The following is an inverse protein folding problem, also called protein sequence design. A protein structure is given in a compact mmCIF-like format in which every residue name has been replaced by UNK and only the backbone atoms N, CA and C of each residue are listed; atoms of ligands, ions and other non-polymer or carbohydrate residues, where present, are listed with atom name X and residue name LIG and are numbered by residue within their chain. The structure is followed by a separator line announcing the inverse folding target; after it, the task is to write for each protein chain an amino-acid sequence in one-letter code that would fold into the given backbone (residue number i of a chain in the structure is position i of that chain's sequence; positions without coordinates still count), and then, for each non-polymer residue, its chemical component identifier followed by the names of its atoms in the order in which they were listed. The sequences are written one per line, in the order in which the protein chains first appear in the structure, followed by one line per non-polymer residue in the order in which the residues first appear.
data_IF_730800962168
#
_entry.id   IF_730800962168
#
_cell.length_a   1.000
_cell.length_b   1.000
_cell.length_c   1.000
_cell.angle_alpha   90.00
_cell.angle_beta   90.00
_cell.angle_gamma   90.00
#
_symmetry.space_group_name_H-M   'P 1'
#
loop_
_entity.id
_entity.type
_entity.pdbx_description
1 polymer ?
#
# COMPACT_ATOMS: atom_id res chain seq x y z
N UNK A 1 -10.82 -21.66 13.96
CA UNK A 1 -11.29 -21.14 13.16
C UNK A 1 -11.48 -19.45 12.64
N UNK A 2 -10.28 -19.77 11.40
CA UNK A 2 -9.93 -19.00 10.82
C UNK A 2 -11.22 -18.37 10.37
N UNK A 3 -11.86 -17.18 10.51
CA UNK A 3 -12.19 -15.59 9.99
C UNK A 3 -11.79 -15.44 8.69
N UNK A 4 -11.53 -16.04 7.55
CA UNK A 4 -11.37 -14.86 6.56
C UNK A 4 -11.84 -13.53 6.22
N UNK A 5 -11.51 -13.15 6.72
CA UNK A 5 -11.38 -11.54 6.90
C UNK A 5 -11.73 -11.25 5.24
N UNK A 6 -12.82 -10.92 5.24
CA UNK A 6 -12.91 -10.08 3.90
C UNK A 6 -13.01 -8.62 3.57
N UNK A 7 -11.69 -7.97 3.09
CA UNK A 7 -11.35 -7.09 2.76
C UNK A 7 -12.17 -6.34 1.62
N UNK A 8 -12.74 -5.20 2.10
CA UNK A 8 -13.33 -4.43 0.66
C UNK A 8 -11.72 -3.55 -0.08
N UNK A 9 -11.76 -3.98 -1.50
CA UNK A 9 -10.63 -3.30 -2.67
C UNK A 9 -11.31 -1.62 -2.22
N UNK A 10 -9.96 -0.89 -2.10
CA UNK A 10 -9.83 0.50 -2.17
C UNK A 10 -9.06 1.06 -3.03
N UNK A 11 -9.45 2.29 -3.93
CA UNK A 11 -8.27 3.25 -4.33
C UNK A 11 -7.24 3.49 -3.47
N UNK A 12 -6.09 3.57 -4.14
CA UNK A 12 -4.49 3.90 -3.09
C UNK A 12 -4.72 5.57 -2.37
N UNK A 13 -6.42 6.14 -2.96
CA UNK A 13 -5.69 7.68 -2.57
C UNK A 13 -7.09 7.90 -3.13
N UNK A 14 -7.93 8.30 -1.91
CA UNK A 14 -8.91 9.43 -1.84
C UNK A 14 -8.32 11.24 -1.76
N UNK A 15 -9.01 11.87 -2.07
CA UNK A 15 -9.13 13.21 -1.79
C UNK A 15 -10.00 13.70 -0.42
N UNK A 16 -9.80 14.54 0.52
CA UNK A 16 -10.81 14.81 1.35
C UNK A 16 -12.17 15.79 0.53
N UNK A 17 -13.21 15.91 1.17
CA UNK A 17 -14.20 16.30 0.48
C UNK A 17 -15.06 14.76 -0.17
N UNK A 18 -14.50 14.12 -0.49
CA UNK A 18 -14.99 13.06 -1.39
C UNK A 18 -16.02 11.90 -0.58
N UNK A 19 -16.95 11.40 -1.41
CA UNK A 19 -17.86 10.58 -0.97
C UNK A 19 -17.55 8.82 -1.55
N UNK A 20 -17.06 7.65 -0.39
CA UNK A 20 -17.22 6.71 -0.90
C UNK A 20 -18.49 5.51 -0.89
N UNK A 21 -18.96 5.13 -2.03
CA UNK A 21 -20.92 4.09 -1.63
C UNK A 21 -20.11 3.31 -1.34
N UNK A 22 -20.54 2.39 -0.39
CA UNK A 22 -20.47 1.22 0.38
C UNK A 22 -21.91 0.67 0.01
N UNK A 23 -22.78 1.07 -0.21
CA UNK A 23 -24.18 0.81 -0.33
C UNK A 23 -24.57 -1.05 -1.12
N UNK A 24 -23.70 -1.04 -1.94
CA UNK A 24 -24.07 -2.60 -2.91
C UNK A 24 -23.75 -3.30 -2.14
N UNK A 25 -22.40 -3.25 -1.07
CA UNK A 25 -21.77 -4.26 -0.06
C UNK A 25 -22.24 -4.07 1.53
N UNK A 26 -22.80 -3.07 1.99
CA UNK A 26 -23.03 -2.80 3.23
C UNK A 26 -24.56 -2.74 3.47
N UNK A 27 -25.18 -2.22 2.56
CA UNK A 27 -26.81 -2.60 2.82
C UNK A 27 -26.92 -3.70 2.56
N UNK A 28 -26.40 -4.24 1.44
CA UNK A 28 -27.25 -5.52 0.84
C UNK A 28 -26.96 -6.81 1.89
N UNK A 29 -26.81 -6.98 2.95
CA UNK A 29 -26.79 -7.51 4.15
C UNK A 29 -27.62 -7.26 5.40
N UNK A 30 -28.26 -5.75 5.53
CA UNK A 30 -29.42 -5.38 6.44
C UNK A 30 -28.91 -4.99 7.77
N UNK A 31 -27.67 -4.99 7.85
CA UNK A 31 -26.75 -5.07 9.26
C UNK A 31 -25.83 -4.20 9.94
N UNK A 32 -25.74 -2.97 9.23
CA UNK A 32 -24.55 -2.10 9.57
C UNK A 32 -25.47 -1.10 10.56
N UNK A 33 -24.46 -0.94 11.82
CA UNK A 33 -24.86 -0.21 12.33
C UNK A 33 -24.03 0.94 13.17
N UNK A 34 -22.79 1.00 12.76
CA UNK A 34 -21.82 1.47 12.65
C UNK A 34 -20.47 1.46 12.00
N UNK A 35 -19.58 2.82 11.20
CA UNK A 35 -18.28 2.69 10.82
C UNK A 35 -17.46 3.29 11.67
N UNK A 36 -15.89 2.44 12.06
CA UNK A 36 -15.46 2.86 12.86
C UNK A 36 -13.63 3.26 11.54
N UNK A 37 -13.41 4.26 11.63
CA UNK A 37 -12.30 4.58 10.83
C UNK A 37 -11.28 4.44 11.45
N UNK A 38 -9.92 4.13 10.75
CA UNK A 38 -8.56 3.46 11.91
C UNK A 38 -7.00 4.05 11.52
N UNK A 39 -6.27 5.01 11.79
CA UNK A 39 -5.02 5.32 11.23
C UNK A 39 -4.79 3.62 11.27
N UNK A 40 -3.45 3.54 10.12
CA UNK A 40 -2.59 2.11 10.34
C UNK A 40 -1.35 3.31 10.22
N UNK A 41 -0.67 3.14 11.28
CA UNK A 41 0.67 3.63 11.61
C UNK A 41 1.73 2.60 10.52
N UNK A 42 2.45 3.31 9.95
CA UNK A 42 3.95 2.42 8.97
C UNK A 42 4.37 1.50 9.46
N UNK A 43 4.71 2.00 11.10
CA UNK A 43 6.11 1.35 11.73
C UNK A 43 5.86 0.86 13.36
N UNK A 44 4.34 0.73 13.56
CA UNK A 44 4.41 -0.38 14.73
C UNK A 44 2.94 -0.76 14.75
N UNK A 45 3.91 -2.07 14.82
CA UNK A 45 2.83 -3.81 14.63
C UNK A 45 1.49 -3.40 15.74
N UNK A 46 1.56 -2.72 16.95
CA UNK A 46 0.99 -2.65 17.91
C UNK A 46 -0.41 -2.01 18.47
N UNK A 47 -0.85 -0.77 17.41
CA UNK A 47 -1.66 -0.11 18.05
C UNK A 47 -2.54 0.66 16.52
N UNK A 48 -3.94 0.41 16.13
CA UNK A 48 -4.28 1.06 15.54
C UNK A 48 -4.96 2.50 16.07
N UNK A 49 -4.68 3.48 15.70
CA UNK A 49 -5.29 4.71 16.74
C UNK A 49 -6.87 4.81 15.40
N UNK A 50 -8.13 4.87 16.55
CA UNK A 50 -9.34 5.39 15.99
C UNK A 50 -9.30 6.78 16.08
N UNK A 51 -9.87 7.03 14.56
CA UNK A 51 -10.25 8.32 14.05
C UNK A 51 -11.35 8.84 14.46
N UNK A 52 -11.06 10.30 15.19
CA UNK A 52 -12.65 10.86 15.50
C UNK A 52 -13.69 11.27 14.12
N UNK A 53 -14.62 11.65 14.39
CA UNK A 53 -15.86 12.18 13.34
C UNK A 53 -15.34 13.02 12.57
N UNK A 54 -14.57 13.56 13.21
CA UNK A 54 -14.03 14.83 12.23
C UNK A 54 -13.21 14.89 10.92
N UNK A 55 -12.63 13.41 10.88
CA UNK A 55 -12.35 12.94 9.72
C UNK A 55 -13.41 12.32 8.88
N UNK A 56 -14.17 11.65 9.36
CA UNK A 56 -15.25 11.41 8.39
C UNK A 56 -16.82 11.18 9.02
N UNK A 57 -17.68 11.26 8.04
CA UNK A 57 -18.53 10.71 8.10
C UNK A 57 -19.67 9.17 7.61
N UNK A 58 -20.63 8.57 8.13
CA UNK A 58 -20.75 7.85 7.43
C UNK A 58 -22.40 7.84 7.90
N UNK A 59 -23.52 7.46 6.47
CA UNK A 59 -24.71 7.79 6.20
C UNK A 59 -25.01 6.33 6.46
N UNK A 60 -25.74 5.56 7.37
CA UNK A 60 -26.57 4.53 7.93
C UNK A 60 -27.32 4.17 7.03
N UNK A 61 -28.00 4.78 6.64
CA UNK A 61 -29.33 4.85 5.55
C UNK A 61 -28.63 4.29 4.33
N UNK A 62 -27.63 5.44 3.84
CA UNK A 62 -27.05 5.44 2.61
C UNK A 62 -26.04 4.02 2.02
N UNK A 63 -25.28 3.76 3.07
CA UNK A 63 -23.85 3.22 3.25
C UNK A 63 -22.69 4.46 2.31
N UNK A 64 -22.86 5.23 2.50
CA UNK A 64 -22.27 6.22 2.04
C UNK A 64 -21.23 6.90 3.45
N UNK A 65 -19.83 6.95 3.25
CA UNK A 65 -18.86 7.56 3.76
C UNK A 65 -18.56 8.98 3.14
N UNK A 66 -18.22 9.80 3.73
CA UNK A 66 -18.21 11.24 3.32
C UNK A 66 -16.48 11.34 4.10
N UNK A 67 -15.56 11.73 3.15
CA UNK A 67 -14.28 11.95 3.80
C UNK A 67 -14.11 13.29 4.33
N UNK A 68 -13.66 13.65 5.41
CA UNK A 68 -13.59 15.40 5.79
C UNK A 68 -12.84 15.48 6.25
N UNK A 69 -11.33 15.12 6.18
CA UNK A 69 -10.19 15.32 6.32
C UNK A 69 -9.21 14.72 6.06
N UNK A 70 -8.32 15.21 5.64
CA UNK A 70 -6.98 14.72 5.03
C UNK A 70 -6.31 14.24 6.54
N UNK A 71 -5.15 12.54 6.19
CA UNK A 71 -4.79 12.10 7.14
C UNK A 71 -2.88 11.74 6.57
N UNK A 72 -2.29 12.11 7.76
CA UNK A 72 -0.66 11.77 7.38
C UNK A 72 -0.54 10.26 6.82
N UNK A 73 -1.14 9.49 7.36
CA UNK A 73 -0.73 7.85 7.21
C UNK A 73 -2.21 7.05 6.52
N UNK A 74 -1.47 5.94 5.93
CA UNK A 74 -2.95 5.19 5.81
C UNK A 74 -4.06 5.20 6.87
N UNK A 75 -4.97 4.85 6.11
CA UNK A 75 -6.20 4.70 7.25
C UNK A 75 -7.35 3.45 6.74
N UNK A 76 -8.15 2.57 7.46
CA UNK A 76 -8.77 1.70 6.90
C UNK A 76 -10.10 1.56 7.88
N UNK A 77 -11.40 1.56 7.23
CA UNK A 77 -12.77 1.38 7.47
C UNK A 77 -13.12 -0.20 7.98
N UNK A 78 -13.41 0.00 9.25
CA UNK A 78 -14.54 -1.38 9.91
C UNK A 78 -15.59 -0.83 10.04
N UNK A 79 -16.78 -1.70 9.17
CA UNK A 79 -17.56 -1.69 9.29
C UNK A 79 -18.53 -2.98 9.91
N UNK A 80 -19.19 -2.81 11.26
CA UNK A 80 -19.64 -3.40 12.29
C UNK A 80 -21.06 -3.90 12.00
N UNK A 81 -21.54 -5.34 12.00
CA UNK A 81 -22.53 -5.86 12.10
C UNK A 81 -23.25 -6.45 13.40
N UNK A 82 -24.13 -6.10 14.02
CA UNK A 82 -24.74 -6.50 14.60
C UNK A 82 -25.51 -8.07 14.79
N UNK A 83 -25.99 -8.39 13.43
CA UNK A 83 -26.30 -9.68 13.09
C UNK A 83 -25.68 -10.82 13.21
N UNK A 84 -26.02 -12.24 13.16
CA UNK A 84 -25.48 -13.40 13.37
C UNK A 84 -25.37 -14.11 11.55
N UNK A 85 -23.80 -14.35 11.55
CA UNK A 85 -23.10 -14.60 12.58
C UNK A 85 -22.03 -13.05 12.36
N UNK A 86 -21.91 -12.79 13.28
CA UNK A 86 -20.79 -11.04 13.53
C UNK A 86 -19.77 -11.29 12.95
N UNK A 87 -19.77 -10.54 11.88
CA UNK A 87 -18.58 -10.50 11.02
C UNK A 87 -18.51 -8.98 10.95
N UNK A 88 -17.36 -8.46 11.46
CA UNK A 88 -16.93 -7.10 10.76
C UNK A 88 -16.01 -7.32 9.16
N UNK A 89 -16.77 -6.60 8.11
CA UNK A 89 -15.91 -5.75 7.21
C UNK A 89 -15.04 -4.98 6.95
N UNK A 90 -14.08 -4.99 6.40
CA UNK A 90 -13.09 -4.09 6.71
C UNK A 90 -13.02 -3.59 5.08
N UNK A 91 -12.08 -2.48 5.40
CA UNK A 91 -11.55 -1.99 4.13
C UNK A 91 -10.16 -2.45 3.70
N UNK A 92 -9.85 -2.25 2.64
CA UNK A 92 -8.27 -2.38 2.34
C UNK A 92 -7.44 -0.84 2.80
N UNK A 93 -6.08 -0.77 3.19
CA UNK A 93 -5.72 0.66 3.70
C UNK A 93 -5.76 1.92 2.45
N UNK A 94 -5.81 2.89 2.85
CA UNK A 94 -6.05 4.30 1.80
C UNK A 94 -5.58 5.33 2.18
N UNK A 95 -5.07 6.25 1.39
CA UNK A 95 -4.88 7.61 1.86
C UNK A 95 -6.10 8.49 1.89
N UNK A 96 -5.81 9.28 2.74
CA UNK A 96 -7.23 10.38 2.36
C UNK A 96 -5.83 12.34 2.14
N UNK A 97 -5.79 12.49 1.41
CA UNK A 97 -5.01 13.38 0.65
C UNK A 97 -5.68 14.71 0.53
N UNK A 98 -5.00 15.91 1.29
CA UNK A 98 -5.55 17.30 0.70
C UNK A 98 -6.45 17.71 -0.60
N UNK A 99 -6.61 18.94 -0.46
CA UNK A 99 -6.78 19.08 -1.84
C UNK A 99 -5.63 19.43 -2.73
N UNK A 100 -4.31 19.75 -1.99
CA UNK A 100 -3.42 20.35 -2.26
C UNK A 100 -2.36 19.34 -2.76
N UNK A 101 -2.54 17.71 -2.44
CA UNK A 101 -1.53 16.59 -2.38
C UNK A 101 -2.51 15.73 -3.53
N UNK A 102 -3.72 16.32 -3.32
CA UNK A 102 -4.18 15.07 -4.52
C UNK A 102 -3.87 15.20 -5.74
N UNK A 103 -3.63 14.02 -6.22
CA UNK A 103 -3.05 13.92 -7.55
C UNK A 103 -1.45 14.03 -7.78
N UNK A 104 -0.73 14.44 -6.66
CA UNK A 104 1.09 14.01 -6.29
C UNK A 104 1.37 12.44 -6.14
N UNK A 105 2.61 12.29 -6.64
CA UNK A 105 2.67 11.11 -6.65
C UNK A 105 2.64 10.29 -5.10
N UNK A 106 1.98 9.36 -4.94
CA UNK A 106 2.42 8.69 -3.64
C UNK A 106 3.36 7.83 -3.51
N UNK A 107 3.97 8.16 -2.09
CA UNK A 107 5.25 7.16 -1.94
C UNK A 107 4.72 5.90 -1.17
N UNK A 108 4.84 4.49 -1.86
CA UNK A 108 4.44 3.54 -1.77
C UNK A 108 5.05 2.48 -1.04
N UNK A 109 6.44 2.51 -1.26
CA UNK A 109 7.65 1.78 -0.36
C UNK A 109 8.49 2.86 -0.24
N UNK A 110 9.49 2.16 0.59
CA UNK A 110 10.54 2.41 0.94
C UNK A 110 11.99 1.26 1.25
N UNK A 111 12.96 1.47 1.20
CA UNK A 111 14.04 0.82 1.55
C UNK A 111 15.75 1.09 1.62
N UNK A 112 16.55 0.81 2.92
CA UNK A 112 17.67 0.91 3.19
C UNK A 112 18.58 0.62 2.65
N UNK A 113 19.90 0.82 1.82
CA UNK A 113 20.63 0.11 1.76
C UNK A 113 22.02 1.23 1.46
N UNK A 114 23.60 0.52 2.08
CA UNK A 114 24.20 1.18 1.72
C UNK A 114 25.36 1.26 0.99
N UNK A 115 24.92 0.34 -0.38
CA UNK A 115 25.50 -0.14 -1.72
C UNK A 115 25.02 1.32 -2.96
N UNK A 116 25.80 1.88 -3.93
CA UNK A 116 26.14 2.54 -4.75
C UNK A 116 26.80 1.78 -5.78
N UNK A 117 26.05 1.92 -6.97
CA UNK A 117 24.85 2.12 -7.80
C UNK A 117 23.46 1.41 -7.07
N UNK A 118 22.66 1.44 -6.77
CA UNK A 118 21.05 0.76 -6.51
C UNK A 118 20.54 0.43 -7.99
N UNK A 119 20.23 -0.83 -7.71
CA UNK A 119 19.54 -1.49 -9.26
C UNK A 119 18.28 -2.47 -8.68
N UNK A 120 17.11 -2.32 -9.13
CA UNK A 120 15.81 -3.06 -8.80
C UNK A 120 14.53 -2.79 -9.75
N UNK A 121 14.07 -3.53 -9.89
CA UNK A 121 13.05 -3.90 -10.99
C UNK A 121 11.49 -3.67 -9.96
N UNK A 122 10.85 -2.95 -10.94
CA UNK A 122 9.21 -2.76 -9.89
C UNK A 122 7.97 -3.17 -11.67
N UNK A 123 6.84 -3.60 -11.37
CA UNK A 123 5.58 -3.71 -11.69
C UNK A 123 5.33 -3.11 -11.63
N UNK A 124 4.12 -1.79 -12.07
CA UNK A 124 3.24 -1.19 -11.40
C UNK A 124 1.22 -1.93 -12.21
N UNK A 125 0.72 -2.44 -11.24
CA UNK A 125 -1.07 -2.19 -11.31
C UNK A 125 -1.81 -1.60 -12.47
N UNK A 126 -1.78 -2.16 -13.68
CA UNK A 126 -2.78 -1.45 -14.84
C UNK A 126 -1.61 -1.49 -15.81
N UNK A 127 0.22 -1.44 -15.43
CA UNK A 127 0.79 -1.14 -16.47
C UNK A 127 0.53 -1.88 -17.72
N UNK A 128 0.97 -1.69 -19.12
CA UNK A 128 1.30 -3.02 -19.66
C UNK A 128 1.75 -1.57 -21.35
N UNK A 129 2.62 -2.62 -22.05
CA UNK A 129 2.71 -1.77 -23.05
C UNK A 129 2.11 -0.38 -24.04
N UNK A 130 0.68 -0.83 -24.03
CA UNK A 130 -0.45 -0.06 -24.42
C UNK A 130 -0.47 0.88 -23.58
N UNK A 131 -0.54 1.26 -22.34
CA UNK A 131 -0.55 1.62 -21.64
C UNK A 131 0.19 2.01 -20.14
N UNK A 132 1.68 2.68 -21.04
CA UNK A 132 2.78 2.55 -19.74
C UNK A 132 2.59 3.71 -18.69
N UNK A 133 2.93 3.40 -17.58
CA UNK A 133 2.57 4.13 -16.19
C UNK A 133 3.75 4.70 -16.10
N UNK A 134 4.03 6.34 -15.78
CA UNK A 134 5.22 6.98 -15.07
C UNK A 134 5.21 6.55 -13.53
N UNK A 135 6.49 6.39 -13.10
CA UNK A 135 6.40 6.34 -11.71
C UNK A 135 7.65 7.84 -11.12
N UNK A 136 7.83 7.79 -9.88
CA UNK A 136 9.13 8.50 -9.82
C UNK A 136 9.50 7.76 -8.39
N UNK A 137 11.36 7.98 -8.23
CA UNK A 137 11.71 7.19 -7.61
C UNK A 137 12.94 8.43 -7.02
N UNK A 138 13.11 8.75 -5.32
CA UNK A 138 13.90 9.20 -4.85
C UNK A 138 15.31 8.58 -4.75
N UNK A 139 16.55 8.32 -5.01
CA UNK A 139 17.54 7.00 -4.45
C UNK A 139 18.31 7.55 -3.56
N UNK A 140 17.36 8.36 -2.34
CA UNK A 140 18.34 8.83 -0.88
C UNK A 140 18.95 10.28 -1.44
N UNK A 141 18.92 11.14 -2.10
CA UNK A 141 18.95 11.98 -2.83
C UNK A 141 18.21 13.56 -2.53
N UNK A 142 16.81 13.25 -2.37
CA UNK A 142 15.96 13.95 -1.65
C UNK A 142 15.03 14.62 -3.32
N UNK A 143 15.69 13.95 -3.94
CA UNK A 143 15.00 14.31 -5.66
C UNK A 143 14.80 13.51 -6.57
N UNK A 144 13.39 13.59 -6.90
CA UNK A 144 12.51 12.11 -8.02
C UNK A 144 13.00 12.34 -9.35
N UNK A 145 13.52 11.02 -9.58
CA UNK A 145 13.87 10.96 -10.47
C UNK A 145 12.32 10.31 -11.48
N UNK A 146 12.27 9.98 -13.08
CA UNK A 146 10.79 9.32 -12.92
C UNK A 146 11.25 8.08 -13.96
N UNK A 147 10.72 7.20 -13.78
CA UNK A 147 11.04 5.83 -14.99
C UNK A 147 9.40 5.84 -15.33
N UNK A 148 9.27 5.15 -16.34
CA UNK A 148 8.10 3.92 -17.17
C UNK A 148 8.20 2.67 -16.66
N UNK A 149 7.00 2.22 -15.97
CA UNK A 149 6.63 0.44 -16.11
C UNK A 149 5.89 0.22 -17.42
N UNK A 150 5.70 -0.76 -17.96
CA UNK A 150 4.88 -1.24 -19.19
C UNK A 150 4.62 -2.75 -18.48
N UNK A 151 4.81 -3.38 -17.23
CA UNK A 151 4.45 -4.44 -17.07
C UNK A 151 3.48 -4.28 -15.49
N UNK A 152 2.86 -5.61 -15.76
CA UNK A 152 2.28 -5.34 -14.11
C UNK A 152 3.09 -6.63 -13.57
N UNK A 153 3.70 -6.97 -14.35
CA UNK A 153 4.37 -8.26 -13.60
C UNK A 153 6.10 -8.07 -13.58
N UNK A 154 6.76 -9.13 -12.85
CA UNK A 154 7.83 -9.56 -12.64
C UNK A 154 9.18 -8.68 -14.10
N UNK A 155 9.72 -8.04 -14.02
CA UNK A 155 10.23 -6.76 -15.18
C UNK A 155 11.23 -6.91 -15.83
N UNK A 156 10.53 -6.98 -17.06
CA UNK A 156 11.75 -6.91 -18.09
C UNK A 156 12.18 -5.46 -18.54
N UNK A 157 10.87 -4.30 -17.97
CA UNK A 157 11.53 -3.10 -18.64
C UNK A 157 11.19 -2.00 -17.82
N UNK A 158 10.96 -2.08 -16.59
CA UNK A 158 11.18 -0.80 -15.72
C UNK A 158 11.88 -0.91 -14.52
N UNK A 159 13.53 -0.88 -15.16
CA UNK A 159 14.82 -1.22 -14.38
C UNK A 159 15.19 0.51 -13.71
N UNK A 160 15.11 0.24 -12.53
CA UNK A 160 15.59 1.54 -11.36
C UNK A 160 17.06 1.23 -11.17
N UNK A 161 17.70 2.21 -11.93
CA UNK A 161 19.23 2.37 -11.55
C UNK A 161 19.51 3.66 -11.39
N UNK A 162 21.05 3.89 -10.58
CA UNK A 162 21.45 5.21 -10.60
C UNK A 162 22.08 4.87 -9.03
N UNK A 163 22.92 6.24 -9.07
CA UNK A 163 24.13 6.53 -7.81
C UNK A 163 22.86 6.74 -6.48
N UNK A 164 22.86 6.32 -5.36
CA UNK A 164 22.43 6.68 -3.93
C UNK A 164 23.25 7.47 -3.37
N UNK A 165 22.24 8.36 -2.97
CA UNK A 165 22.23 9.51 -1.73
C UNK A 165 22.42 8.90 -0.61
N UNK A 166 22.30 10.04 0.42
CA UNK A 166 22.79 9.06 1.79
C UNK A 166 21.00 8.90 2.53
N UNK A 167 20.06 9.43 2.09
CA UNK A 167 18.57 8.95 2.74
C UNK A 167 17.96 7.34 1.96
N UNK A 168 16.91 7.11 2.66
CA UNK A 168 16.41 5.88 1.69
C UNK A 168 16.08 6.02 0.74
N UNK A 169 16.17 4.90 0.18
CA UNK A 169 15.43 4.80 -1.84
C UNK A 169 13.75 4.68 -1.61
N UNK A 170 13.48 5.27 -2.17
CA UNK A 170 11.60 5.54 -1.97
C UNK A 170 11.25 5.43 -3.42
N UNK A 171 9.85 5.16 -3.29
CA UNK A 171 9.40 4.47 -4.91
C UNK A 171 8.07 5.87 -4.84
N UNK A 172 7.48 6.24 -5.53
CA UNK A 172 6.27 7.12 -5.96
C UNK A 172 5.45 6.46 -6.55
N UNK A 173 3.93 6.57 -6.64
CA UNK A 173 3.36 6.25 -7.69
C UNK A 173 2.33 7.10 -8.07
N UNK A 174 1.82 6.88 -9.43
CA UNK A 174 0.18 7.87 -9.53
C UNK A 174 -0.67 7.62 -8.15
N UNK A 175 -1.53 8.70 -7.92
CA UNK A 175 -2.86 8.01 -7.76
C UNK A 175 -3.42 6.95 -8.44
N UNK A 176 -4.09 6.15 -7.65
CA UNK A 176 -4.99 4.85 -8.91
C UNK A 176 -4.01 4.03 -9.11
N UNK A 177 -3.17 3.73 -8.99
CA UNK A 177 -2.16 2.64 -9.04
C UNK A 177 -1.55 2.41 -7.86
N UNK A 178 -0.54 1.22 -7.72
CA UNK A 178 0.23 0.79 -6.83
C UNK A 178 1.20 0.12 -7.38
N UNK A 179 2.59 -0.39 -6.56
CA UNK A 179 3.57 -1.76 -7.01
C UNK A 179 2.62 -3.07 -6.77
N UNK A 180 2.50 -3.64 -8.37
CA UNK A 180 2.48 -5.41 -7.99
C UNK A 180 3.33 -6.38 -8.30
N UNK A 181 4.38 -5.92 -8.75
CA UNK A 181 5.37 -6.77 -8.72
C UNK A 181 6.80 -6.15 -8.02
N UNK A 182 7.66 -6.46 -7.57
CA UNK A 182 8.96 -5.96 -7.40
C UNK A 182 10.33 -7.06 -6.81
N UNK A 183 11.35 -6.86 -7.77
CA UNK A 183 12.68 -7.30 -7.49
C UNK A 183 13.91 -6.72 -7.34
N UNK A 184 14.60 -7.01 -6.37
CA UNK A 184 15.66 -6.44 -5.41
C UNK A 184 16.49 -7.38 -5.60
N UNK A 185 17.56 -7.75 -6.17
CA UNK A 185 18.80 -8.76 -6.20
C UNK A 185 19.71 -8.28 -6.10
N UNK A 186 20.77 -9.20 -5.42
CA UNK A 186 22.24 -8.58 -5.10
C UNK A 186 22.77 -7.63 -4.83
N UNK A 187 22.23 -6.77 -3.78
CA UNK A 187 22.78 -5.77 -2.97
C UNK A 187 22.26 -5.90 -1.61
N UNK A 188 22.81 -5.42 -0.28
CA UNK A 188 22.62 -5.24 0.80
C UNK A 188 21.33 -4.41 1.02
N UNK A 189 20.21 -4.93 1.54
CA UNK A 189 19.06 -4.41 1.70
C UNK A 189 18.90 -4.71 3.77
N UNK A 190 19.12 -2.65 4.39
CA UNK A 190 18.98 -3.31 5.99
C UNK A 190 17.57 -3.36 6.31
N UNK A 191 16.98 -2.75 5.59
CA UNK A 191 15.63 -2.62 5.86
C UNK A 191 14.61 -2.24 4.85
N UNK A 192 13.39 -2.56 4.89
CA UNK A 192 12.35 -2.56 3.63
C UNK A 192 10.87 -2.70 4.14
N UNK A 193 9.94 -1.42 3.79
CA UNK A 193 8.59 -0.92 4.18
C UNK A 193 8.44 -1.34 2.80
N UNK A 194 6.80 -2.40 3.13
CA UNK A 194 6.16 -3.18 1.94
C UNK A 194 4.73 -2.63 2.47
N UNK A 195 4.60 -2.02 3.28
CA UNK A 195 3.15 -1.89 4.08
C UNK A 195 2.15 -1.28 3.65
N UNK A 196 2.51 -0.27 2.06
CA UNK A 196 1.38 0.20 1.82
C UNK A 196 1.26 -0.80 0.16
N UNK A 197 1.97 -1.64 0.27
CA UNK A 197 1.77 -2.68 -1.29
C UNK A 197 0.51 -3.70 -0.87
N UNK A 198 -0.62 -3.36 -0.98
CA UNK A 198 -1.41 -4.12 -0.24
C UNK A 198 -1.92 -5.08 -1.97
N UNK A 199 -1.30 -4.19 -2.83
CA UNK A 199 -1.73 -5.12 -4.64
C UNK A 199 -0.75 -5.84 -4.95
N UNK A 200 0.57 -6.13 -4.13
CA UNK A 200 1.99 -6.92 -4.52
C UNK A 200 1.38 -7.90 -4.57
N UNK A 201 1.78 -8.93 -5.89
CA UNK A 201 1.91 -10.46 -6.33
C UNK A 201 2.47 -11.38 -6.21
N UNK A 202 4.10 -9.96 -6.81
CA UNK A 202 5.40 -11.08 -6.91
C UNK A 202 6.01 -10.00 -6.11
N UNK A 203 7.21 -10.64 -5.39
CA UNK A 203 7.94 -10.37 -4.58
C UNK A 203 9.71 -11.25 -4.71
N UNK A 204 10.78 -10.33 -4.97
CA UNK A 204 11.63 -11.76 -5.30
C UNK A 204 12.99 -10.42 -4.37
N UNK A 205 13.30 -10.45 -3.33
CA UNK A 205 14.18 -10.68 -2.68
C UNK A 205 15.50 -11.16 -2.58
N UNK A 206 16.57 -11.77 -3.26
CA UNK A 206 17.03 -12.74 -3.39
C UNK A 206 18.62 -12.12 -3.25
N UNK A 207 19.19 -12.36 -2.10
CA UNK A 207 20.97 -12.70 -1.89
C UNK A 207 20.98 -11.02 -1.56
N UNK A 208 19.96 -10.26 -0.45
CA UNK A 208 19.78 -8.87 0.14
C UNK A 208 20.01 -9.09 1.45
N UNK A 209 20.47 -10.14 2.10
CA UNK A 209 21.09 -10.23 3.90
C UNK A 209 20.10 -10.02 4.20
N UNK A 210 19.03 -9.79 4.32
CA UNK A 210 17.69 -9.51 5.26
C UNK A 210 17.42 -10.72 6.11
N UNK A 211 17.18 -9.42 7.31
CA UNK A 211 17.16 -10.63 9.12
C UNK A 211 16.06 -11.15 9.36
N UNK A 212 14.67 -9.67 9.05
CA UNK A 212 13.42 -9.56 8.70
C UNK A 212 12.67 -8.99 7.91
N UNK A 213 11.36 -9.35 7.73
CA UNK A 213 10.53 -8.87 6.68
C UNK A 213 9.29 -8.93 7.53
N UNK A 214 8.81 -7.89 7.00
CA UNK A 214 7.13 -7.97 7.89
C UNK A 214 5.97 -7.92 6.18
N UNK A 215 5.23 -8.96 6.36
CA UNK A 215 4.57 -9.16 4.67
C UNK A 215 2.78 -9.02 5.53
N UNK A 216 2.87 -8.57 6.51
CA UNK A 216 1.31 -8.40 6.71
C UNK A 216 0.06 -7.96 6.21
N UNK A 217 0.71 -6.98 5.73
CA UNK A 217 -0.05 -6.23 4.40
C UNK A 217 -0.45 -6.54 2.91
N UNK A 218 0.12 -7.53 2.55
CA UNK A 218 0.78 -7.82 1.54
C UNK A 218 0.12 -9.59 0.85
N UNK A 219 -1.36 -9.24 1.38
CA UNK A 219 -2.15 -10.75 1.32
C UNK A 219 -2.32 -11.24 0.24
N UNK A 220 -1.97 -10.19 -1.21
CA UNK A 220 -2.19 -10.72 -2.47
C UNK A 220 -0.96 -11.37 -3.31
N UNK A 221 0.12 -11.69 -2.58
CA UNK A 221 0.95 -12.20 -2.82
C UNK A 221 0.49 -13.71 -3.30
N UNK A 222 1.51 -13.99 -4.91
CA UNK A 222 0.96 -15.28 -5.35
C UNK A 222 2.68 -16.40 -5.57
N UNK A 223 3.80 -14.86 -5.76
CA UNK A 223 5.19 -15.22 -5.78
C UNK A 223 5.66 -14.92 -4.81
N UNK A 224 6.59 -15.62 -4.31
CA UNK A 224 7.55 -14.53 -3.32
C UNK A 224 8.88 -15.61 -3.36
N UNK A 225 10.13 -14.98 -3.22
CA UNK A 225 11.12 -15.34 -3.84
C UNK A 225 12.42 -14.52 -2.49
N UNK A 226 12.60 -15.29 -1.37
CA UNK A 226 13.23 -14.55 -0.14
C UNK A 226 14.76 -15.92 -0.67
N UNK A 227 15.11 -15.90 -0.88
CA UNK A 227 16.23 -17.18 -0.98
C UNK A 227 17.66 -16.43 -0.92
N UNK A 228 18.62 -17.14 -0.33
CA UNK A 228 19.83 -16.20 0.44
C UNK A 228 19.83 -15.51 0.94
N UNK A 229 19.35 -15.30 2.12
CA UNK A 229 18.76 -14.35 2.90
C UNK A 229 19.42 -14.81 4.31
N UNK A 230 19.03 -13.79 5.24
CA UNK A 230 19.63 -14.07 6.74
C UNK A 230 18.60 -14.24 7.39
N UNK A 231 17.25 -14.65 7.05
CA UNK A 231 16.09 -14.17 8.02
C UNK A 231 15.76 -14.76 9.01
N UNK A 232 15.40 -14.28 10.29
CA UNK A 232 15.49 -15.17 11.49
C UNK A 232 13.90 -15.00 11.58
N UNK A 233 13.33 -13.76 11.30
CA UNK A 233 11.85 -13.75 11.60
C UNK A 233 10.99 -13.67 10.50
N UNK A 234 10.09 -14.07 9.78
CA UNK A 234 9.10 -13.90 9.10
C UNK A 234 7.19 -13.43 9.22
N UNK A 235 7.25 -12.48 9.08
CA UNK A 235 5.85 -12.07 9.85
C UNK A 235 4.46 -11.76 8.51
#
# INVERSE_FOLDING_TARGET
YQYSQRSLPMEPAYKEGMTIDFSKRVLRDGYLTDAIMYAIPMNTTDSFVMLDDSYFDFDIETGVVTLKKAYPDSVAIEFSNTGFPMSDLFTEPFMIKSEADYGKPTKVMSFTTYESPVSFSVGLHGASEENPITFWVDLGTQTLKSFVATSETTPVNANVSGEKGYGPVAVYVPDGTNISALSINNFVVSSIDLSQLNTLRELTLTNTQLYSIDLTYNRMLEVLDLSHNNLTTLN
#
